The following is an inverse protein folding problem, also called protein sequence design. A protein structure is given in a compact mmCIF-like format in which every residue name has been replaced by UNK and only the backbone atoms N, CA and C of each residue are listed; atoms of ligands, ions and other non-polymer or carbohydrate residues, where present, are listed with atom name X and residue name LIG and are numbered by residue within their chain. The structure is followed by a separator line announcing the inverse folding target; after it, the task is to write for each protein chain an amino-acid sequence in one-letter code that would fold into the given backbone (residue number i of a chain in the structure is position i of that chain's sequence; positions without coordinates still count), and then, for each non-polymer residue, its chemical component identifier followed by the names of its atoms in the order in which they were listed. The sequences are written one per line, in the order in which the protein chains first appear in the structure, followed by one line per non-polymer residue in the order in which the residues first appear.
data_IF_561499489626
#
_entry.id   IF_561499489626
#
_cell.length_a   1.000
_cell.length_b   1.000
_cell.length_c   1.000
_cell.angle_alpha   90.00
_cell.angle_beta   90.00
_cell.angle_gamma   90.00
#
_symmetry.space_group_name_H-M   'P 1'
#
loop_
_entity.id
_entity.type
_entity.pdbx_description
1 polymer ?
#
# COMPACT_ATOMS: atom_id res chain seq x y z
N UNK A 1 29.63 18.05 -27.42
CA UNK A 1 28.51 17.73 -27.64
C UNK A 1 27.41 18.30 -28.57
N UNK A 2 27.08 17.51 -29.11
CA UNK A 2 25.21 18.47 -29.93
C UNK A 2 23.98 18.38 -29.05
N UNK A 3 24.18 20.09 -28.66
CA UNK A 3 22.66 19.88 -28.37
C UNK A 3 21.39 19.41 -29.47
N UNK A 4 20.51 19.11 -29.51
CA UNK A 4 18.76 19.11 -30.32
C UNK A 4 17.80 19.37 -29.51
N UNK A 5 17.11 20.45 -29.83
CA UNK A 5 15.82 21.05 -29.30
C UNK A 5 14.76 20.71 -30.05
N UNK A 6 14.09 20.24 -29.40
CA UNK A 6 12.32 19.18 -29.48
C UNK A 6 11.69 20.03 -29.27
N UNK A 7 10.66 20.73 -30.12
CA UNK A 7 9.58 21.50 -29.94
C UNK A 7 7.99 20.76 -29.54
N UNK A 8 7.87 21.17 -28.29
CA UNK A 8 6.55 20.16 -28.12
C UNK A 8 5.21 21.19 -27.88
N UNK A 9 5.71 22.41 -28.87
CA UNK A 9 4.17 23.45 -29.23
C UNK A 9 3.19 22.72 -29.73
N UNK A 10 2.96 21.69 -30.19
CA UNK A 10 1.59 21.57 -31.14
C UNK A 10 0.75 20.05 -30.41
N UNK A 11 1.24 20.04 -28.30
CA UNK A 11 0.48 19.28 -27.79
C UNK A 11 -0.88 19.96 -27.27
N UNK A 12 -1.96 19.06 -27.44
CA UNK A 12 -3.04 19.92 -27.02
C UNK A 12 -3.78 19.11 -25.50
N UNK A 13 -2.92 19.52 -24.45
CA UNK A 13 -2.99 19.59 -23.20
C UNK A 13 -4.36 19.17 -22.46
N UNK A 14 -4.92 18.54 -22.39
CA UNK A 14 -6.50 18.05 -21.71
C UNK A 14 -6.33 18.31 -20.03
N UNK A 15 -7.31 18.87 -19.70
CA UNK A 15 -7.02 18.96 -18.48
C UNK A 15 -7.61 17.17 -17.43
N UNK A 16 -6.71 17.63 -16.23
CA UNK A 16 -6.58 16.07 -15.67
C UNK A 16 -6.07 14.89 -16.59
N UNK A 17 -5.24 15.29 -17.13
CA UNK A 17 -4.21 13.94 -17.98
C UNK A 17 -3.31 14.18 -17.25
N UNK A 18 -2.08 13.49 -17.43
CA UNK A 18 -0.93 13.58 -17.03
C UNK A 18 -0.27 13.19 -18.54
N UNK A 19 0.78 13.60 -19.21
CA UNK A 19 1.42 13.72 -20.17
C UNK A 19 3.28 13.28 -20.19
N UNK A 20 3.84 12.65 -20.92
CA UNK A 20 5.19 11.56 -20.37
C UNK A 20 5.62 12.09 -21.49
N UNK A 21 6.80 12.54 -21.62
CA UNK A 21 8.16 12.51 -22.75
C UNK A 21 8.65 11.00 -22.18
N UNK A 22 8.79 10.22 -23.71
CA UNK A 22 10.12 9.02 -23.27
C UNK A 22 10.83 9.41 -24.48
N UNK A 23 12.16 9.20 -24.05
CA UNK A 23 13.13 9.28 -24.66
C UNK A 23 14.24 7.72 -24.42
N UNK A 24 14.32 7.75 -25.59
CA UNK A 24 15.58 6.21 -25.73
C UNK A 24 16.24 6.69 -26.67
N UNK A 25 17.94 6.21 -26.39
CA UNK A 25 18.99 6.23 -26.88
C UNK A 25 19.05 4.28 -27.78
N UNK A 26 19.28 4.07 -28.27
CA UNK A 26 19.52 3.09 -29.30
C UNK A 26 21.02 2.94 -30.20
N UNK A 27 21.76 1.62 -30.29
CA UNK A 27 22.89 1.45 -30.76
C UNK A 27 21.77 1.66 -32.77
N UNK A 28 22.59 2.37 -33.26
CA UNK A 28 22.84 2.44 -34.64
C UNK A 28 23.34 1.33 -35.44
N UNK A 29 24.25 0.89 -35.02
CA UNK A 29 25.16 -0.50 -35.52
C UNK A 29 25.21 -1.42 -34.16
N UNK A 30 26.16 -2.93 -34.80
CA UNK A 30 26.33 -3.16 -33.29
C UNK A 30 27.64 -3.12 -32.95
N UNK A 31 27.77 -3.26 -31.54
CA UNK A 31 29.12 -2.49 -30.75
C UNK A 31 29.41 -3.62 -29.61
N UNK A 32 30.42 -4.58 -30.18
CA UNK A 32 30.83 -5.53 -29.17
C UNK A 32 29.84 -6.62 -29.08
N UNK A 33 29.32 -6.58 -28.01
CA UNK A 33 28.30 -8.09 -27.74
C UNK A 33 27.03 -6.75 -27.52
N UNK A 34 26.24 -5.62 -28.35
CA UNK A 34 25.27 -5.43 -28.11
C UNK A 34 24.91 -5.23 -29.95
N UNK A 35 23.77 -5.49 -30.06
CA UNK A 35 23.22 -5.94 -31.45
C UNK A 35 22.94 -4.08 -32.07
N UNK A 36 22.63 -4.25 -33.26
CA UNK A 36 21.61 -2.51 -33.32
C UNK A 36 20.40 -2.71 -33.36
N UNK A 37 19.89 -1.78 -32.28
CA UNK A 37 18.50 -1.28 -31.80
C UNK A 37 18.89 -1.51 -30.58
N UNK A 38 20.11 -2.20 -29.89
CA UNK A 38 19.65 -2.30 -28.04
C UNK A 38 20.11 -0.97 -27.99
N UNK A 39 18.68 -0.52 -26.98
CA UNK A 39 18.35 0.55 -25.75
C UNK A 39 19.55 0.47 -25.11
N UNK A 40 20.47 1.66 -25.08
CA UNK A 40 21.59 1.94 -24.08
C UNK A 40 21.26 2.91 -23.00
N UNK A 41 20.18 3.64 -23.70
CA UNK A 41 19.60 4.54 -22.30
C UNK A 41 18.22 5.02 -22.40
N UNK A 42 17.53 5.49 -21.45
CA UNK A 42 16.23 6.07 -21.46
C UNK A 42 16.28 7.32 -20.22
N UNK A 43 14.81 7.69 -21.04
CA UNK A 43 14.41 8.42 -19.80
C UNK A 43 12.63 8.86 -19.67
N UNK A 44 11.79 9.35 -18.92
CA UNK A 44 10.95 9.43 -19.10
C UNK A 44 10.67 10.93 -18.09
N UNK A 45 10.31 11.68 -18.79
CA UNK A 45 9.77 13.24 -18.25
C UNK A 45 8.53 13.22 -18.03
N UNK A 46 8.30 14.10 -17.11
CA UNK A 46 6.51 14.54 -17.20
C UNK A 46 6.06 15.78 -17.57
N UNK A 47 5.42 15.64 -18.44
CA UNK A 47 5.33 17.48 -19.15
C UNK A 47 4.02 18.31 -18.48
N UNK A 48 3.36 17.61 -17.84
CA UNK A 48 1.44 17.97 -17.06
C UNK A 48 2.42 18.60 -15.69
N UNK A 49 2.58 19.81 -15.34
CA UNK A 49 2.20 19.87 -13.93
C UNK A 49 1.12 20.27 -13.42
N UNK A 50 -0.08 20.29 -13.27
CA UNK A 50 -1.57 20.99 -13.38
C UNK A 50 -2.76 19.46 -13.49
N UNK A 51 -1.94 18.27 -13.01
CA UNK A 51 -3.34 17.42 -12.36
C UNK A 51 -3.45 17.62 -11.43
N UNK A 52 -5.14 17.64 -11.25
CA UNK A 52 -5.82 17.94 -9.61
C UNK A 52 -6.70 17.44 -10.60
N UNK A 53 -7.03 16.32 -10.10
CA UNK A 53 -8.24 15.26 -10.17
C UNK A 53 -8.25 14.74 -8.57
N UNK A 54 -8.75 15.60 -7.70
CA UNK A 54 -9.49 15.33 -6.34
C UNK A 54 -10.61 14.44 -7.15
N UNK A 55 -10.60 13.02 -6.10
CA UNK A 55 -11.99 12.33 -5.84
C UNK A 55 -13.21 12.66 -5.04
N UNK A 56 -13.31 13.75 -5.25
CA UNK A 56 -14.13 15.14 -4.42
C UNK A 56 -15.64 15.06 -4.92
N UNK A 57 -15.35 14.76 -6.49
CA UNK A 57 -16.68 14.37 -6.79
C UNK A 57 -17.38 12.79 -7.08
N UNK A 58 -17.23 11.93 -6.21
CA UNK A 58 -18.25 10.59 -5.81
C UNK A 58 -19.45 11.07 -6.25
N UNK A 59 -20.37 11.06 -6.64
CA UNK A 59 -21.64 10.77 -6.11
C UNK A 59 -22.08 9.85 -5.59
N UNK A 60 -22.53 10.29 -4.20
CA UNK A 60 -23.43 9.94 -3.37
C UNK A 60 -24.56 10.13 -2.62
N UNK A 61 -25.45 9.54 -3.57
CA UNK A 61 -26.38 9.62 -3.87
C UNK A 61 -27.91 8.93 -2.88
N UNK A 62 -26.78 7.71 -2.65
CA UNK A 62 -27.29 6.37 -1.86
C UNK A 62 -27.11 6.41 -0.19
N UNK A 63 -27.94 7.08 0.60
CA UNK A 63 -27.83 6.54 1.85
C UNK A 63 -27.84 6.31 2.83
N UNK A 64 -26.45 5.78 3.90
CA UNK A 64 -26.38 4.76 4.25
C UNK A 64 -27.07 4.49 5.31
N UNK A 65 -27.43 3.13 6.29
CA UNK A 65 -27.76 3.40 7.44
C UNK A 65 -26.53 2.50 8.22
N UNK A 66 -26.67 3.15 9.97
CA UNK A 66 -25.48 2.74 10.64
C UNK A 66 -26.86 1.89 11.79
N UNK A 67 -26.15 0.55 12.43
CA UNK A 67 -26.26 0.25 13.46
C UNK A 67 -25.20 -0.10 14.14
N UNK A 68 -25.34 0.02 15.43
CA UNK A 68 -24.25 -0.30 16.77
C UNK A 68 -24.58 -1.11 17.51
N UNK A 69 -23.47 -1.99 17.73
CA UNK A 69 -23.55 -2.96 18.67
C UNK A 69 -22.65 -2.65 19.99
N UNK A 70 -22.82 -3.80 20.96
CA UNK A 70 -20.90 -3.59 21.71
C UNK A 70 -19.76 -3.91 20.79
N UNK A 71 -19.40 -4.52 19.91
CA UNK A 71 -18.48 -4.72 19.46
C UNK A 71 -18.25 -4.23 17.95
N UNK A 72 -19.58 -4.25 17.36
CA UNK A 72 -19.42 -3.71 15.96
C UNK A 72 -20.19 -2.32 15.68
N UNK A 73 -19.70 -1.51 14.62
CA UNK A 73 -20.46 -0.81 13.80
C UNK A 73 -20.80 -1.56 12.76
N UNK A 74 -22.30 -1.60 12.04
CA UNK A 74 -23.03 -2.09 10.81
C UNK A 74 -22.88 -0.86 10.24
N UNK A 75 -22.45 -0.68 8.84
CA UNK A 75 -22.57 0.83 7.70
C UNK A 75 -23.75 -0.31 6.83
N UNK A 76 -24.67 0.24 6.48
CA UNK A 76 -24.92 -0.59 5.14
C UNK A 76 -26.33 0.32 4.12
N UNK A 77 -26.33 -0.48 2.94
CA UNK A 77 -27.76 0.27 2.36
C UNK A 77 -28.04 -1.41 1.27
N UNK A 78 -28.43 -1.09 0.56
CA UNK A 78 -28.50 -2.49 -0.76
C UNK A 78 -27.55 -3.02 -1.34
N UNK A 79 -26.87 -2.40 -1.51
CA UNK A 79 -25.47 -2.30 -2.16
C UNK A 79 -24.28 -2.84 -1.29
N UNK A 80 -24.49 -2.02 -0.12
CA UNK A 80 -22.76 -1.70 0.17
C UNK A 80 -23.11 -2.58 1.86
N UNK A 81 -22.32 -2.91 2.40
CA UNK A 81 -22.28 -3.90 3.49
C UNK A 81 -20.64 -2.88 3.96
N UNK A 82 -20.52 -2.79 5.39
CA UNK A 82 -19.14 -2.57 5.73
C UNK A 82 -19.52 -2.74 7.44
N UNK A 83 -18.71 -3.71 7.79
CA UNK A 83 -18.24 -3.86 9.49
C UNK A 83 -16.99 -3.29 9.92
N UNK A 84 -17.00 -2.81 10.53
CA UNK A 84 -16.17 -1.75 11.53
C UNK A 84 -16.06 -2.57 13.04
N UNK A 85 -14.56 -2.94 13.65
CA UNK A 85 -14.84 -3.87 14.46
C UNK A 85 -14.23 -2.84 15.88
N UNK A 86 -15.13 -2.74 16.78
CA UNK A 86 -14.77 -1.37 17.62
C UNK A 86 -13.40 -1.53 18.20
N UNK A 87 -12.90 -3.04 18.91
CA UNK A 87 -11.93 -3.49 19.74
C UNK A 87 -10.58 -3.26 18.68
N UNK A 88 -10.94 -3.90 17.54
CA UNK A 88 -9.36 -3.80 16.43
C UNK A 88 -9.23 -2.45 16.00
N UNK A 89 -10.45 -1.42 16.01
CA UNK A 89 -10.52 0.14 14.91
C UNK A 89 -10.29 -0.24 13.93
N UNK A 90 -10.57 -1.00 13.30
CA UNK A 90 -10.53 -1.58 11.93
C UNK A 90 -12.05 -1.71 11.01
N UNK A 91 -12.08 -2.17 9.66
CA UNK A 91 -12.99 -2.65 9.04
C UNK A 91 -13.24 -4.24 8.88
N UNK A 92 -13.77 -5.13 8.85
CA UNK A 92 -13.24 -6.43 9.22
C UNK A 92 -14.33 -7.61 8.32
N UNK A 93 -15.67 -6.33 8.01
CA UNK A 93 -16.22 -6.65 6.77
C UNK A 93 -16.48 -5.82 5.60
N UNK A 94 -16.27 -5.96 4.01
CA UNK A 94 -16.75 -4.93 3.28
C UNK A 94 -16.79 -6.37 2.19
N UNK A 95 -18.55 -5.77 2.10
CA UNK A 95 -19.10 -6.61 0.64
C UNK A 95 -20.04 -5.36 0.03
N UNK A 96 -19.73 -5.60 -1.22
CA UNK A 96 -20.19 -5.05 -2.11
C UNK A 96 -21.26 -5.92 -2.94
N UNK A 97 -22.76 -5.51 -3.56
CA UNK A 97 -23.44 -6.60 -4.17
C UNK A 97 -23.21 -7.95 -4.35
N UNK A 98 -23.39 -8.36 -2.87
CA UNK A 98 -22.72 -9.40 -2.10
C UNK A 98 -21.77 -10.37 -1.98
N UNK A 99 -20.52 -9.74 -2.28
CA UNK A 99 -19.23 -10.12 -2.73
C UNK A 99 -18.55 -9.62 -1.57
N UNK A 100 -17.90 -10.06 -0.49
CA UNK A 100 -16.36 -10.10 0.31
C UNK A 100 -15.34 -9.50 -0.67
N UNK A 101 -15.45 -8.69 0.04
CA UNK A 101 -13.56 -8.15 -0.74
C UNK A 101 -12.82 -7.99 0.09
N UNK A 102 -12.71 -8.47 1.34
CA UNK A 102 -11.93 -8.78 2.60
C UNK A 102 -11.57 -10.08 2.73
N UNK A 103 -10.39 -10.74 3.74
CA UNK A 103 -10.35 -12.36 3.59
C UNK A 103 -9.67 -11.77 5.43
N UNK A 104 -10.49 -12.52 6.17
CA UNK A 104 -10.18 -13.10 7.50
C UNK A 104 -10.10 -12.12 8.15
N UNK A 105 -11.35 -10.78 8.09
CA UNK A 105 -11.53 -9.56 8.66
C UNK A 105 -10.02 -8.62 9.05
N UNK A 106 -9.04 -8.68 7.81
CA UNK A 106 -8.23 -8.36 7.85
C UNK A 106 -8.49 -7.12 6.43
N UNK A 107 -9.20 -5.62 6.83
CA UNK A 107 -9.31 -5.05 6.30
C UNK A 107 -8.06 -3.88 6.60
N UNK A 108 -8.44 -2.52 6.09
CA UNK A 108 -7.05 -2.14 5.71
C UNK A 108 -7.30 -1.29 8.03
N UNK A 109 -5.71 -1.38 8.17
CA UNK A 109 -5.29 -1.67 9.46
C UNK A 109 -3.85 -0.54 9.16
N UNK A 110 -3.73 0.25 9.72
CA UNK A 110 -2.29 0.92 10.24
C UNK A 110 -0.85 0.05 9.83
N UNK A 111 -0.01 0.44 9.69
CA UNK A 111 1.04 -0.77 9.05
C UNK A 111 2.26 0.58 9.45
N UNK A 112 3.11 0.49 10.14
CA UNK A 112 4.50 1.07 10.36
C UNK A 112 5.88 0.39 10.36
N UNK A 113 5.61 -0.87 9.83
CA UNK A 113 6.93 -2.07 9.31
C UNK A 113 6.70 -2.48 8.07
N UNK A 114 8.22 -3.01 7.88
CA UNK A 114 8.56 -3.79 6.73
C UNK A 114 9.78 -4.37 7.17
N UNK A 115 9.41 -5.63 6.38
CA UNK A 115 11.08 -6.46 6.27
C UNK A 115 12.18 -5.65 5.69
N UNK A 116 13.31 -5.70 6.84
CA UNK A 116 14.72 -5.58 6.76
C UNK A 116 14.70 -5.62 4.99
N UNK A 117 15.22 -4.90 4.56
CA UNK A 117 16.71 -5.30 3.13
C UNK A 117 17.98 -4.76 4.03
N UNK A 118 18.80 -5.45 2.76
CA UNK A 118 20.17 -6.11 2.76
C UNK A 118 20.72 -4.53 3.29
N UNK A 119 20.22 -3.32 3.09
CA UNK A 119 20.55 -2.28 2.80
C UNK A 119 20.33 -1.75 4.40
N UNK A 120 19.03 -2.59 5.09
CA UNK A 120 18.68 -1.93 6.05
C UNK A 120 19.28 -2.53 7.09
N UNK A 121 19.84 -3.88 6.87
CA UNK A 121 20.80 -4.81 7.91
C UNK A 121 21.93 -4.02 8.15
N UNK A 122 22.49 -3.55 7.08
CA UNK A 122 24.23 -2.56 6.80
C UNK A 122 23.60 -1.67 7.77
N UNK A 123 22.63 -0.73 7.34
CA UNK A 123 22.37 0.19 8.49
C UNK A 123 21.73 0.04 10.23
N UNK A 124 21.49 -1.25 10.39
CA UNK A 124 21.20 -1.78 11.60
C UNK A 124 19.56 -0.97 11.87
N UNK A 125 18.86 -1.24 10.83
CA UNK A 125 16.95 -0.25 10.87
C UNK A 125 16.44 -1.50 11.92
N UNK A 126 16.64 -2.74 12.15
CA UNK A 126 16.12 -4.02 12.57
C UNK A 126 16.27 -3.89 14.20
N UNK A 127 17.60 -3.19 14.79
CA UNK A 127 17.36 -2.78 15.69
C UNK A 127 17.09 -1.06 16.38
N UNK A 128 17.54 -0.56 15.53
CA UNK A 128 17.51 0.91 16.10
C UNK A 128 15.77 1.51 16.02
N UNK A 129 15.20 0.81 15.28
CA UNK A 129 14.02 1.22 14.64
C UNK A 129 13.09 0.31 15.13
N UNK A 130 13.36 -0.55 16.27
CA UNK A 130 12.65 -1.83 16.68
C UNK A 130 10.91 -1.50 17.31
N UNK A 131 10.88 0.04 17.48
CA UNK A 131 9.84 0.54 18.45
C UNK A 131 8.99 0.45 17.35
N UNK A 132 9.31 1.13 16.69
CA UNK A 132 7.90 0.85 15.32
C UNK A 132 7.36 -0.75 14.80
N UNK A 133 7.95 -1.45 15.14
CA UNK A 133 7.69 -2.81 14.85
C UNK A 133 7.08 -3.29 16.20
N UNK A 134 7.25 -3.01 17.02
CA UNK A 134 6.41 -2.81 18.37
C UNK A 134 5.00 -2.20 18.76
N UNK A 135 4.96 -0.65 18.25
CA UNK A 135 3.89 -0.05 18.00
C UNK A 135 2.72 -0.62 17.54
N UNK A 136 3.03 -1.14 15.95
CA UNK A 136 2.52 -1.99 14.96
C UNK A 136 1.62 -2.69 15.54
N UNK A 137 2.48 -3.87 16.19
CA UNK A 137 1.90 -5.07 17.32
C UNK A 137 0.97 -4.97 18.25
N UNK A 138 1.30 -3.73 18.75
CA UNK A 138 0.80 -3.74 20.13
C UNK A 138 0.03 -2.30 20.21
N UNK A 139 -0.37 -1.50 18.94
CA UNK A 139 -1.06 -0.64 18.82
C UNK A 139 -2.88 -0.83 19.78
N UNK A 140 -3.57 -0.15 20.15
CA UNK A 140 -4.92 -0.41 21.22
C UNK A 140 -5.16 0.94 20.71
N UNK A 141 -6.71 0.48 20.60
CA UNK A 141 -7.62 2.01 20.58
C UNK A 141 -7.62 1.92 21.32
N UNK A 142 -7.53 4.21 21.64
CA UNK A 142 -7.75 5.02 22.56
C UNK A 142 -8.97 5.80 22.69
N UNK A 143 -9.45 5.70 21.36
CA UNK A 143 -10.66 6.34 21.37
C UNK A 143 -11.59 6.04 20.08
N UNK A 144 -12.71 6.22 19.57
CA UNK A 144 -13.75 5.54 18.71
C UNK A 144 -14.82 6.73 18.77
N UNK A 145 -14.94 7.43 17.37
CA UNK A 145 -16.64 7.53 17.53
C UNK A 145 -16.82 7.58 16.31
N UNK A 146 -18.40 7.75 16.23
CA UNK A 146 -18.84 7.88 14.78
C UNK A 146 -20.14 8.40 14.79
N UNK A 147 -20.39 8.91 13.10
CA UNK A 147 -21.67 9.87 12.91
C UNK A 147 -22.03 9.60 11.70
N UNK A 148 -23.48 9.92 11.87
CA UNK A 148 -23.85 10.21 10.13
C UNK A 148 -23.62 11.40 9.55
N UNK A 149 -23.43 11.53 8.33
CA UNK A 149 -23.25 12.86 7.91
C UNK A 149 -24.74 13.36 7.09
N UNK A 150 -24.71 14.58 7.04
CA UNK A 150 -26.16 15.30 6.18
C UNK A 150 -26.00 14.49 4.88
N UNK A 151 -25.22 14.30 3.77
CA UNK A 151 -25.11 13.97 3.08
C UNK A 151 -25.33 12.35 2.76
N UNK A 152 -25.84 11.66 3.93
CA UNK A 152 -26.27 10.12 4.39
C UNK A 152 -24.89 9.02 4.26
N UNK A 153 -23.88 9.74 4.56
CA UNK A 153 -22.23 9.19 4.77
C UNK A 153 -22.02 8.81 5.71
N UNK A 154 -21.04 7.88 6.40
CA UNK A 154 -21.07 7.56 7.71
C UNK A 154 -19.11 8.27 7.66
N UNK A 155 -18.99 8.76 8.55
CA UNK A 155 -18.00 9.12 9.05
C UNK A 155 -17.68 8.15 10.71
N UNK A 156 -16.25 7.69 10.86
CA UNK A 156 -15.66 6.70 11.66
C UNK A 156 -14.35 7.22 12.11
N UNK A 157 -14.13 7.93 13.48
CA UNK A 157 -12.59 8.29 13.55
C UNK A 157 -12.54 7.46 14.94
N UNK A 158 -11.39 6.95 14.71
CA UNK A 158 -10.30 5.89 15.51
C UNK A 158 -8.80 6.87 16.03
N UNK A 159 -8.48 7.00 17.11
CA UNK A 159 -7.11 7.25 17.51
C UNK A 159 -6.69 5.55 18.38
N UNK A 160 -5.37 5.65 17.65
CA UNK A 160 -4.82 4.66 18.63
C UNK A 160 -3.76 4.84 19.37
N UNK A 161 -3.34 4.66 20.54
CA UNK A 161 -1.76 4.52 21.55
C UNK A 161 -0.81 3.66 20.74
N UNK A 162 0.10 4.40 20.58
CA UNK A 162 1.36 3.81 19.91
C UNK A 162 2.11 3.66 20.97
N UNK A 163 2.48 2.22 21.80
CA UNK A 163 3.32 1.96 22.80
C UNK A 163 4.73 1.75 22.37
N UNK A 164 5.73 2.20 22.74
CA UNK A 164 7.02 2.61 23.12
C UNK A 164 7.43 3.76 22.34
N UNK A 165 6.96 4.34 21.47
CA UNK A 165 6.94 5.75 20.85
C UNK A 165 5.99 6.83 21.30
N UNK A 166 5.36 6.57 22.34
CA UNK A 166 4.77 7.50 23.13
C UNK A 166 4.28 8.61 22.52
N UNK A 167 3.19 8.19 21.25
CA UNK A 167 2.24 9.05 20.34
C UNK A 167 0.99 7.89 20.50
N UNK A 168 0.69 9.24 19.62
CA UNK A 168 -0.81 8.59 18.95
C UNK A 168 -0.76 8.47 16.97
N UNK A 169 -1.95 7.70 16.45
CA UNK A 169 -1.98 7.57 15.47
C UNK A 169 -3.56 7.58 15.12
N UNK A 170 -3.97 8.54 14.48
CA UNK A 170 -5.44 9.00 13.81
C UNK A 170 -5.66 8.10 12.60
N UNK A 171 -6.75 7.11 12.23
CA UNK A 171 -7.61 7.17 11.13
C UNK A 171 -9.37 7.73 10.95
N UNK A 172 -9.36 8.09 10.12
CA UNK A 172 -10.74 8.97 9.53
C UNK A 172 -11.10 8.10 8.69
N UNK A 173 -12.26 7.07 8.75
CA UNK A 173 -13.19 6.71 7.60
C UNK A 173 -13.90 7.37 7.58
N UNK A 174 -14.37 7.50 5.90
CA UNK A 174 -15.36 8.48 5.15
C UNK A 174 -16.42 7.21 4.71
N UNK A 175 -17.42 6.52 4.43
CA UNK A 175 -17.68 5.98 4.11
C UNK A 175 -18.92 6.29 3.30
N UNK A 176 -19.07 6.38 2.02
CA UNK A 176 -20.19 6.74 0.96
C UNK A 176 -21.36 5.60 0.77
N UNK A 177 -22.56 6.33 0.43
CA UNK A 177 -23.65 5.81 0.06
C UNK A 177 -23.31 4.60 -1.58
N UNK A 178 -22.24 4.50 -1.96
CA UNK A 178 -21.95 4.32 -3.35
C UNK A 178 -20.77 3.51 -2.63
N UNK A 179 -20.96 3.05 -1.67
CA UNK A 179 -19.46 1.95 -1.29
C UNK A 179 -17.64 2.55 -1.09
N UNK A 180 -17.61 3.44 -1.28
CA UNK A 180 -16.12 4.13 -1.39
C UNK A 180 -16.08 4.41 -0.08
N UNK A 181 -14.89 3.91 0.23
CA UNK A 181 -14.14 4.36 1.77
C UNK A 181 -13.02 4.89 1.51
N UNK A 182 -13.20 5.99 2.04
CA UNK A 182 -12.11 7.10 2.23
C UNK A 182 -10.73 6.97 3.48
N UNK A 183 -9.86 6.64 3.45
CA UNK A 183 -9.23 7.20 4.85
C UNK A 183 -7.57 7.78 5.02
N UNK A 184 -8.14 8.91 5.82
CA UNK A 184 -7.34 9.65 6.48
C UNK A 184 -6.70 9.25 7.70
N UNK A 185 -5.11 9.19 7.43
CA UNK A 185 -4.58 8.88 8.24
C UNK A 185 -3.54 9.91 8.59
N UNK A 186 -3.13 10.49 9.93
CA UNK A 186 -2.42 11.34 10.80
C UNK A 186 -1.31 10.95 12.20
N UNK A 187 -0.18 10.31 11.47
CA UNK A 187 0.57 10.44 12.59
C UNK A 187 1.21 11.42 13.83
N UNK A 188 1.18 11.69 14.59
CA UNK A 188 0.92 12.60 15.28
C UNK A 188 2.85 12.84 15.95
N UNK A 189 3.22 13.97 16.62
CA UNK A 189 4.71 14.28 16.63
C UNK A 189 5.25 12.89 17.84
N UNK A 190 6.03 12.81 17.73
CA UNK A 190 6.86 12.02 18.52
C UNK A 190 8.72 12.26 19.21
N UNK A 191 8.23 11.80 20.41
CA UNK A 191 10.07 11.54 20.71
C UNK A 191 11.11 11.13 20.34
N UNK A 192 10.33 9.90 20.28
CA UNK A 192 11.36 9.03 19.35
C UNK A 192 11.76 9.04 18.19
N UNK A 193 13.30 9.18 18.25
CA UNK A 193 14.28 9.68 17.14
C UNK A 193 14.59 8.54 15.80
N UNK A 194 14.41 7.63 15.49
CA UNK A 194 14.28 6.47 14.82
C UNK A 194 13.71 6.85 13.43
N UNK A 195 14.00 6.94 12.38
CA UNK A 195 13.52 7.15 11.08
C UNK A 195 12.06 5.88 11.35
N UNK A 196 10.88 6.65 10.74
CA UNK A 196 10.18 5.31 10.81
C UNK A 196 10.01 4.60 9.25
N UNK A 197 10.29 3.23 8.92
CA UNK A 197 10.47 2.54 8.13
C UNK A 197 9.43 2.33 6.96
N UNK A 198 7.91 2.74 7.64
CA UNK A 198 7.19 2.47 6.48
C UNK A 198 5.73 3.68 7.10
N UNK A 199 4.98 4.17 6.79
CA UNK A 199 3.67 4.91 6.82
C UNK A 199 2.82 4.63 6.08
N UNK A 200 1.92 3.19 6.39
CA UNK A 200 0.64 3.06 5.45
C UNK A 200 -0.42 2.04 6.25
N UNK A 201 -0.94 1.60 5.09
CA UNK A 201 -1.77 0.66 5.53
C UNK A 201 -1.89 -0.83 4.93
N UNK A 202 -2.56 -2.19 6.15
CA UNK A 202 -2.13 -3.16 5.17
C UNK A 202 -3.42 -3.78 5.48
N UNK A 203 -3.91 -4.63 4.11
CA UNK A 203 -5.47 -5.27 4.17
C UNK A 203 -5.09 -6.89 3.09
N UNK A 204 -6.16 -8.01 3.68
CA UNK A 204 -5.91 -8.91 2.91
C UNK A 204 -7.22 -9.16 2.12
N UNK A 205 -7.01 -9.46 0.89
CA UNK A 205 -7.84 -10.39 -0.21
C UNK A 205 -8.14 -11.33 -0.44
N UNK A 206 -9.25 -12.42 -0.66
CA UNK A 206 -9.25 -13.83 -1.27
C UNK A 206 -8.87 -13.62 -2.17
N UNK A 207 -8.32 -15.03 -2.37
CA UNK A 207 -6.69 -15.54 -3.61
C UNK A 207 -7.49 -15.04 -4.71
N UNK A 208 -8.90 -15.20 -4.95
CA UNK A 208 -9.44 -14.84 -6.28
C UNK A 208 -9.19 -13.89 -6.99
N UNK A 209 -8.64 -12.74 -6.78
CA UNK A 209 -8.62 -11.26 -6.58
C UNK A 209 -7.03 -11.43 -7.36
N UNK A 210 -6.60 -12.13 -8.13
CA UNK A 210 -5.13 -12.64 -8.60
C UNK A 210 -4.77 -11.57 -9.14
N UNK A 211 -5.49 -11.09 -10.50
CA UNK A 211 -5.53 -9.85 -11.22
C UNK A 211 -5.16 -8.55 -10.92
N UNK A 212 -3.76 -8.34 -11.39
CA UNK A 212 -3.13 -6.86 -10.86
C UNK A 212 -2.94 -6.25 -11.90
N UNK A 213 -3.81 -4.62 -11.60
CA UNK A 213 -3.63 -3.57 -12.57
C UNK A 213 -3.35 -2.19 -12.18
N UNK A 214 -2.41 -1.84 -12.53
CA UNK A 214 -2.02 -0.50 -11.79
C UNK A 214 -1.47 0.64 -12.62
N UNK A 215 -1.65 1.94 -12.21
CA UNK A 215 -0.85 3.20 -13.00
C UNK A 215 -0.26 3.59 -12.06
N UNK A 216 1.17 3.41 -12.13
CA UNK A 216 2.55 4.03 -11.40
C UNK A 216 3.69 3.46 -12.08
N UNK A 217 4.61 3.93 -11.00
CA UNK A 217 6.00 3.08 -11.71
C UNK A 217 6.23 1.47 -11.71
N UNK A 218 6.52 1.06 -12.95
CA UNK A 218 6.97 0.04 -13.63
C UNK A 218 7.75 -0.61 -14.48
N UNK A 219 7.73 -2.25 -14.71
CA UNK A 219 7.02 -3.42 -14.62
C UNK A 219 7.53 -3.70 -13.48
N UNK A 220 9.12 -3.69 -13.03
CA UNK A 220 9.40 -4.71 -12.14
C UNK A 220 9.65 -3.60 -11.02
N UNK A 221 10.01 -4.42 -9.84
CA UNK A 221 10.24 -3.23 -7.95
C UNK A 221 10.93 -2.41 -8.30
N UNK A 222 10.48 -1.45 -7.50
CA UNK A 222 11.00 -0.30 -7.49
C UNK A 222 11.17 0.77 -6.36
N UNK A 223 11.65 1.68 -5.51
CA UNK A 223 12.06 2.32 -4.30
C UNK A 223 12.51 3.37 -4.58
N UNK A 224 12.09 4.32 -3.80
CA UNK A 224 12.48 5.74 -4.04
C UNK A 224 13.77 5.96 -3.98
N UNK A 225 14.76 5.34 -3.60
CA UNK A 225 16.04 5.12 -3.94
C UNK A 225 16.58 4.71 -5.13
N UNK A 226 15.51 3.76 -5.68
CA UNK A 226 15.91 3.05 -6.98
C UNK A 226 14.59 2.74 -7.52
N UNK A 227 13.85 4.49 -8.75
CA UNK A 227 13.00 4.00 -9.56
C UNK A 227 13.49 4.64 -10.69
N UNK A 228 14.35 5.56 -10.87
CA UNK A 228 15.17 5.85 -12.23
C UNK A 228 14.80 4.96 -13.65
N UNK A 229 15.15 3.90 -13.47
CA UNK A 229 14.40 2.47 -14.24
C UNK A 229 13.21 2.46 -14.38
N UNK A 230 12.53 2.26 -13.54
CA UNK A 230 10.75 2.50 -13.78
C UNK A 230 10.38 3.61 -14.11
N UNK A 231 9.20 3.42 -15.25
CA UNK A 231 8.28 4.51 -15.98
C UNK A 231 6.95 4.12 -15.10
N UNK A 232 6.63 5.45 -15.85
CA UNK A 232 5.14 5.33 -15.04
C UNK A 232 4.30 5.15 -16.52
N UNK A 233 3.73 4.11 -15.86
CA UNK A 233 2.37 3.59 -17.16
C UNK A 233 1.67 2.75 -16.61
N UNK A 234 0.81 2.00 -17.45
CA UNK A 234 -0.25 1.35 -17.21
C UNK A 234 0.26 0.34 -17.26
N UNK A 235 0.38 -0.77 -16.11
CA UNK A 235 0.47 -2.32 -15.87
C UNK A 235 -0.33 -3.02 -15.47
N UNK A 236 -0.05 -4.29 -16.38
CA UNK A 236 -0.84 -5.52 -15.71
C UNK A 236 0.05 -6.97 -15.82
N UNK A 237 -0.74 -7.39 -14.65
CA UNK A 237 0.30 -8.49 -14.02
C UNK A 237 -0.49 -9.39 -13.22
N UNK A 238 -0.04 -10.33 -12.68
CA UNK A 238 -0.57 -11.43 -11.71
C UNK A 238 0.13 -10.85 -10.34
N UNK A 239 -0.51 -11.28 -8.84
CA UNK A 239 0.24 -11.03 -7.36
C UNK A 239 1.03 -11.79 -7.46
N UNK A 240 1.18 -13.14 -8.37
CA UNK A 240 2.07 -14.26 -7.90
C UNK A 240 3.57 -13.69 -8.61
N UNK A 241 3.37 -12.86 -9.68
CA UNK A 241 4.46 -12.29 -10.39
C UNK A 241 5.20 -10.93 -9.75
N UNK A 242 4.74 -10.68 -8.61
CA UNK A 242 5.03 -9.48 -7.79
C UNK A 242 6.48 -10.37 -6.69
N UNK A 243 6.47 -11.43 -6.90
CA UNK A 243 7.61 -11.78 -5.38
C UNK A 243 8.68 -11.92 -6.71
N UNK A 244 9.87 -11.38 -5.55
CA UNK A 244 11.32 -10.92 -6.34
C UNK A 244 11.85 -12.51 -5.44
N UNK A 245 12.32 -13.34 -5.67
CA UNK A 245 13.41 -14.17 -5.20
C UNK A 245 15.02 -13.38 -4.67
N UNK A 246 14.64 -13.01 -4.08
CA UNK A 246 16.20 -12.72 -2.75
C UNK A 246 16.74 -13.81 -2.26
N UNK A 247 17.77 -13.91 -2.21
CA UNK A 247 18.98 -15.00 -1.69
C UNK A 247 18.62 -15.19 -0.19
N UNK A 248 18.50 -13.19 0.36
CA UNK A 248 18.03 -13.72 1.65
C UNK A 248 16.74 -12.77 1.79
N UNK A 249 15.57 -13.15 2.39
CA UNK A 249 14.09 -12.95 2.52
C UNK A 249 14.09 -11.61 3.24
N UNK A 250 13.66 -10.71 1.98
CA UNK A 250 13.29 -9.57 2.36
C UNK A 250 12.63 -8.96 1.93
N UNK A 251 11.93 -7.38 2.34
CA UNK A 251 10.94 -6.54 1.72
C UNK A 251 11.15 -6.81 0.00
N UNK A 252 10.60 -7.02 -0.61
CA UNK A 252 10.06 -6.74 -2.28
C UNK A 252 8.56 -6.68 -2.77
N UNK A 253 8.51 -6.50 -4.01
CA UNK A 253 7.66 -6.84 -4.85
C UNK A 253 6.87 -4.89 -5.20
N UNK A 254 7.64 -3.66 -4.41
CA UNK A 254 7.29 -2.31 -4.34
C UNK A 254 7.02 -1.96 -5.57
N UNK A 255 6.00 -1.49 -5.45
CA UNK A 255 5.92 -0.15 -6.69
C UNK A 255 5.77 1.10 -6.03
N UNK A 256 6.36 2.43 -6.60
CA UNK A 256 6.33 3.51 -6.27
C UNK A 256 5.45 4.51 -7.15
N UNK A 257 4.83 5.39 -6.70
CA UNK A 257 4.16 6.81 -7.75
C UNK A 257 2.85 6.22 -7.79
N UNK A 258 2.40 4.79 -7.46
CA UNK A 258 1.16 4.61 -8.17
C UNK A 258 0.06 5.25 -7.88
N UNK A 259 -0.95 5.62 -8.80
CA UNK A 259 -1.78 6.32 -8.63
C UNK A 259 -3.25 5.58 -8.18
N UNK A 260 -3.28 4.60 -9.22
CA UNK A 260 -3.79 3.70 -8.25
C UNK A 260 -3.80 2.15 -8.85
N UNK A 261 -4.01 1.08 -8.25
CA UNK A 261 -4.03 -0.24 -8.21
C UNK A 261 -5.39 -1.09 -7.75
N UNK A 262 -5.50 -2.02 -8.77
CA UNK A 262 -6.87 -2.78 -9.05
C UNK A 262 -6.53 -4.25 -9.25
N UNK A 263 -7.07 -4.98 -8.05
CA UNK A 263 -6.90 -6.49 -7.61
C UNK A 263 -8.28 -7.17 -7.97
N UNK A 264 -8.77 -7.89 -8.98
CA UNK A 264 -9.66 -8.11 -9.62
C UNK A 264 -9.57 -9.72 -9.84
N UNK A 265 -10.85 -10.52 -10.09
CA UNK A 265 -11.12 -11.82 -10.08
C UNK A 265 -11.21 -12.28 -11.92
N UNK A 266 -11.62 -13.17 -12.08
CA UNK A 266 -11.87 -13.08 -13.80
C UNK A 266 -13.19 -12.94 -14.49
N UNK A 267 -13.68 -12.84 -13.44
CA UNK A 267 -14.93 -11.42 -13.94
C UNK A 267 -14.99 -9.99 -14.17
N UNK A 268 -13.25 -9.26 -13.47
CA UNK A 268 -13.35 -7.67 -13.05
C UNK A 268 -13.75 -7.53 -12.40
N UNK A 269 -14.24 -8.01 -11.06
CA UNK A 269 -15.08 -7.92 -9.91
C UNK A 269 -13.60 -7.33 -8.84
N UNK A 270 -13.74 -6.60 -7.97
CA UNK A 270 -12.72 -6.89 -7.23
C UNK A 270 -12.31 -5.58 -6.01
N UNK A 271 -11.06 -4.96 -6.11
CA UNK A 271 -10.92 -3.69 -5.24
C UNK A 271 -9.97 -2.86 -5.91
N UNK A 272 -10.14 -1.88 -5.67
CA UNK A 272 -9.79 -0.57 -5.93
C UNK A 272 -9.04 0.25 -5.10
N UNK A 273 -7.69 0.62 -5.28
CA UNK A 273 -6.90 1.43 -4.52
C UNK A 273 -6.71 2.63 -4.66
N UNK A 274 -6.54 3.63 -4.86
CA UNK A 274 -6.71 4.95 -5.00
C UNK A 274 -5.93 6.03 -4.02
N UNK A 275 -4.68 6.65 -4.82
CA UNK A 275 -4.14 7.50 -4.07
C UNK A 275 -4.99 8.84 -3.95
N UNK A 276 -4.87 9.64 -2.63
CA UNK A 276 -6.06 11.07 -2.76
C UNK A 276 -5.15 11.98 -3.35
N UNK A 277 -3.84 11.77 -3.16
CA UNK A 277 -2.74 12.86 -4.49
C UNK A 277 -1.90 12.16 -5.60
N UNK A 278 -2.80 12.06 -6.45
CA UNK A 278 -2.31 11.23 -7.78
C UNK A 278 -1.29 12.06 -7.41
N UNK A 279 -0.45 13.20 -7.75
CA UNK A 279 0.94 13.55 -8.20
C UNK A 279 1.69 12.83 -6.82
N UNK A 280 1.91 12.76 -5.98
CA UNK A 280 2.55 11.79 -5.48
C UNK A 280 2.41 10.17 -5.16
N UNK A 281 1.06 9.72 -5.46
CA UNK A 281 1.35 8.38 -5.80
C UNK A 281 0.84 7.92 -4.31
N UNK A 282 0.74 6.53 -4.44
CA UNK A 282 1.27 5.66 -3.30
C UNK A 282 2.45 4.73 -3.51
N UNK A 283 3.16 4.21 -2.72
CA UNK A 283 3.68 3.03 -2.66
C UNK A 283 3.22 2.33 -2.25
N UNK A 284 2.96 0.92 -2.90
CA UNK A 284 2.18 -0.30 -3.00
C UNK A 284 2.74 -1.88 -3.09
N UNK A 285 2.71 -2.68 -2.20
CA UNK A 285 3.29 -4.36 -2.90
C UNK A 285 1.89 -5.14 -2.63
N UNK A 286 2.16 -5.91 -3.48
CA UNK A 286 0.77 -7.21 -3.53
C UNK A 286 1.60 -8.57 -3.39
N UNK A 287 1.45 -9.33 -2.69
CA UNK A 287 1.93 -10.52 -2.28
C UNK A 287 1.33 -11.80 -1.88
N UNK A 288 1.70 -12.76 -2.16
CA UNK A 288 0.16 -14.02 -1.24
C UNK A 288 1.52 -14.43 0.12
N UNK A 289 2.26 -13.52 0.18
CA UNK A 289 3.12 -14.02 1.51
C UNK A 289 2.92 -12.67 2.12
N UNK A 290 3.09 -12.89 3.89
CA UNK A 290 3.37 -11.68 4.93
C UNK A 290 4.72 -11.17 4.53
N UNK A 291 4.66 -9.51 5.38
CA UNK A 291 5.66 -9.11 5.85
C UNK A 291 6.81 -10.10 6.42
N UNK A 292 5.67 -11.07 7.54
CA UNK A 292 6.65 -11.57 8.71
C UNK A 292 7.38 -12.65 7.98
N UNK A 293 7.06 -13.23 6.44
CA UNK A 293 7.46 -14.10 6.52
C UNK A 293 8.81 -13.42 5.88
N UNK A 294 8.89 -12.55 5.50
CA UNK A 294 10.14 -12.27 5.00
C UNK A 294 11.24 -11.45 5.79
N UNK A 295 10.66 -10.86 7.55
CA UNK A 295 11.06 -10.41 8.51
C UNK A 295 12.39 -11.27 9.40
N UNK A 296 13.23 -11.39 8.76
CA UNK A 296 14.38 -12.34 9.48
C UNK A 296 14.60 -11.19 10.67
N UNK A 297 14.45 -10.48 11.37
CA UNK A 297 14.66 -10.30 12.83
C UNK A 297 13.98 -11.28 13.50
N UNK A 298 14.53 -10.60 15.15
CA UNK A 298 14.22 -11.83 16.04
C UNK A 298 12.49 -11.78 16.33
N UNK A 299 12.01 -12.09 16.49
CA UNK A 299 10.87 -13.18 16.62
C UNK A 299 10.53 -12.32 17.54
N UNK A 300 9.25 -11.77 17.71
CA UNK A 300 8.83 -10.73 19.12
C UNK A 300 7.52 -12.00 19.52
N UNK A 301 7.60 -12.58 20.52
CA UNK A 301 7.48 -13.42 21.18
C UNK A 301 6.19 -12.80 22.21
N UNK A 302 5.09 -13.34 22.25
CA UNK A 302 4.02 -12.48 23.43
C UNK A 302 3.82 -13.78 24.22
N UNK A 303 4.78 -13.14 25.28
CA UNK A 303 4.57 -14.37 26.32
C UNK A 303 3.35 -13.00 27.38
N UNK A 304 2.21 -14.63 27.78
CA UNK A 304 0.76 -14.07 28.62
C UNK A 304 0.86 -13.70 29.85
N UNK A 305 2.22 -12.66 30.24
CA UNK A 305 2.42 -11.99 31.13
C UNK A 305 2.92 -10.27 30.94
N UNK A 306 2.88 -10.19 29.35
CA UNK A 306 2.52 -8.55 28.87
C UNK A 306 4.29 -8.58 28.66
N UNK A 307 4.99 -9.24 29.27
CA UNK A 307 6.74 -9.46 28.44
C UNK A 307 7.01 -9.96 27.13
N UNK A 308 7.76 -8.83 26.47
CA UNK A 308 8.14 -9.09 25.46
C UNK A 308 9.55 -10.12 25.15
N UNK A 309 9.68 -11.64 25.17
CA UNK A 309 10.63 -12.18 24.37
C UNK A 309 11.08 -11.50 22.95
N UNK A 310 12.10 -11.35 23.06
CA UNK A 310 12.98 -11.18 21.85
C UNK A 310 13.66 -12.77 21.72
N UNK A 311 13.56 -13.69 21.06
CA UNK A 311 14.19 -14.23 20.55
C UNK A 311 15.21 -14.41 19.65
N UNK A 312 16.34 -14.11 19.59
CA UNK A 312 17.27 -13.91 18.43
C UNK A 312 17.38 -15.53 17.62
N UNK A 313 17.21 -15.70 16.71
CA UNK A 313 17.97 -16.61 15.53
C UNK A 313 19.23 -16.49 15.76
N UNK A 314 19.99 -17.72 16.38
CA UNK A 314 20.89 -17.84 16.52
C UNK A 314 22.23 -18.09 15.62
N UNK A 315 21.14 -18.68 14.18
CA UNK A 315 21.56 -18.61 12.92
C UNK A 315 21.66 -17.77 11.80
N UNK A 316 21.52 -17.18 12.24
CA UNK A 316 21.14 -15.47 10.90
C UNK A 316 21.04 -15.90 9.53
N UNK A 317 20.55 -17.38 9.26
CA UNK A 317 19.75 -17.62 8.14
C UNK A 317 18.46 -17.77 8.11
N UNK A 318 18.00 -16.79 7.49
CA UNK A 318 16.23 -17.25 7.47
C UNK A 318 15.78 -19.00 7.21
N UNK A 319 15.10 -19.31 7.97
CA UNK A 319 14.14 -20.23 7.98
C UNK A 319 13.08 -20.54 6.93
N UNK A 320 13.05 -19.79 6.20
CA UNK A 320 11.82 -19.09 5.02
C UNK A 320 12.06 -20.27 3.72
N UNK A 321 11.82 -21.13 3.34
CA UNK A 321 12.24 -21.56 1.93
C UNK A 321 11.30 -20.99 0.96
N UNK A 322 11.88 -19.95 0.39
CA UNK A 322 10.65 -19.21 -0.20
C UNK A 322 10.43 -20.31 -1.18
N UNK A 323 10.99 -21.22 -1.85
CA UNK A 323 10.75 -22.24 -3.08
C UNK A 323 9.31 -22.79 -2.39
N UNK A 324 9.79 -23.12 -1.07
CA UNK A 324 8.38 -23.80 -0.45
C UNK A 324 7.12 -22.89 -0.28
N UNK A 325 7.26 -21.71 0.14
CA UNK A 325 6.49 -20.86 -0.36
C UNK A 325 5.62 -20.40 -1.56
N UNK A 326 6.49 -20.45 -2.72
CA UNK A 326 5.86 -20.25 -3.77
C UNK A 326 5.45 -21.68 -4.45
N UNK A 327 5.41 -22.43 -4.01
CA UNK A 327 4.94 -24.11 -4.23
C UNK A 327 3.47 -24.09 -3.35
N UNK A 328 2.94 -23.01 -2.28
CA UNK A 328 2.29 -23.28 -1.88
C UNK A 328 1.29 -21.77 -2.12
N UNK A 329 1.94 -21.43 -2.92
CA UNK A 329 0.47 -19.90 -3.10
C UNK A 329 -0.39 -20.03 -3.51
N UNK A 330 -0.77 -21.16 -3.80
CA UNK A 330 -2.55 -22.12 -3.97
C UNK A 330 -3.38 -21.72 -3.06
N UNK A 331 -2.96 -21.52 -1.84
CA UNK A 331 -4.19 -21.26 -0.53
C UNK A 331 -3.55 -20.13 0.23
N UNK A 332 -2.90 -19.58 0.06
CA UNK A 332 -2.56 -18.02 0.54
C UNK A 332 -3.37 -16.72 -0.28
N UNK A 333 -3.69 -15.79 0.79
CA UNK A 333 -4.90 -14.78 0.44
C UNK A 333 -3.51 -13.21 0.09
N UNK A 334 -4.01 -13.05 -0.64
CA UNK A 334 -3.46 -11.70 -1.07
C UNK A 334 -3.07 -10.42 -0.30
N UNK A 335 -2.19 -9.96 -0.15
CA UNK A 335 -1.70 -9.17 1.07
C UNK A 335 -1.04 -7.43 0.41
N UNK A 336 -1.90 -6.76 0.38
CA UNK A 336 -1.56 -5.38 0.10
C UNK A 336 -0.78 -4.76 1.42
N UNK A 337 0.38 -3.98 0.71
CA UNK A 337 0.85 -2.78 1.55
C UNK A 337 0.83 -1.84 0.99
N UNK A 338 0.06 -0.59 1.14
CA UNK A 338 0.42 0.80 0.59
C UNK A 338 0.82 1.57 1.79
N UNK A 339 1.22 2.76 1.35
CA UNK A 339 2.78 3.59 1.93
C UNK A 339 3.89 4.38 1.24
N UNK A 340 4.05 4.74 2.07
CA UNK A 340 5.62 5.06 1.52
C UNK A 340 6.46 5.66 2.74
N UNK A 341 8.01 5.05 2.32
CA UNK A 341 9.08 5.37 3.27
C UNK A 341 9.26 6.56 3.66
N UNK A 342 9.28 6.65 5.07
CA UNK A 342 9.03 7.93 5.61
C UNK A 342 10.29 9.09 5.28
N UNK A 343 9.21 10.29 4.63
CA UNK A 343 10.08 11.65 5.41
C UNK A 343 8.90 12.32 6.08
N UNK A 344 9.52 12.79 7.45
CA UNK A 344 8.63 13.87 8.53
C UNK A 344 7.26 14.31 8.17
N UNK A 345 6.83 14.31 9.51
CA UNK A 345 5.18 14.73 9.66
C UNK A 345 4.04 14.71 8.41
N UNK A 346 3.51 13.34 8.75
CA UNK A 346 2.15 12.92 7.58
C UNK A 346 0.84 12.78 7.58
N UNK A 347 0.00 13.30 6.80
CA UNK A 347 -1.34 13.08 6.41
C UNK A 347 -1.24 12.32 5.30
N UNK A 348 -1.86 11.03 5.16
CA UNK A 348 -2.08 10.12 3.98
C UNK A 348 -3.54 9.94 4.31
N UNK A 349 -4.41 10.24 2.58
CA UNK A 349 -5.07 9.29 1.88
C UNK A 349 -5.17 8.71 1.14
N UNK A 350 -6.14 7.71 1.36
CA UNK A 350 -6.12 6.57 0.47
C UNK A 350 -7.76 6.23 0.34
N UNK A 351 -8.41 6.26 -0.81
CA UNK A 351 -9.58 5.55 -1.14
C UNK A 351 -9.17 4.06 -1.14
N UNK A 352 -10.69 3.55 -0.83
CA UNK A 352 -10.80 1.95 -1.27
C UNK A 352 -12.33 2.00 -1.98
N UNK A 353 -12.09 1.49 -3.22
CA UNK A 353 -13.19 1.18 -3.73
C UNK A 353 -13.22 -0.05 -4.63
N UNK A 354 -14.84 -0.40 -4.69
CA UNK A 354 -15.21 -1.63 -5.17
C UNK A 354 -14.64 -1.29 -6.46
N UNK A 355 -14.55 -2.75 -7.38
CA UNK A 355 -13.98 -2.46 -8.75
C UNK A 355 -14.79 -3.03 -9.72
#
# INVERSE_FOLDING_TARGET
GKITRISLSDIDYKENTEYFVEISATTKQAWGILPKGFEVAHEQIALSRKFRKELTEIDNKARLKMKETSENLEVSNSDVKVIFNKEKGQITSYVFNGNELLKDGNGPKPNFWRAPTDNDFGSQMQAKNIEWKKAYIFMKVAKLTSAKNEDGSVSIHVTYNLPGIETTFDSHYHILGNGVVKIDNTLHETTYKADLPRLGMRLQLPKKYENMTYFGRGPWENYTDRKASAFIDLYESKVKDQYVPYVRPQENGFKTDVRWSAFTDANNNGLLVVANNQLQGLGISALHMPNEDFDTTASIAYSGNDTLKEEFRTDGIPQINASKHINDIKEQNILIYTGQQAASTIKKSIYIIHY
#
